data_IF_120375219143
#
_entry.id   IF_120375219143
#
_cell.length_a   1.000
_cell.length_b   1.000
_cell.length_c   1.000
_cell.angle_alpha   90.00
_cell.angle_beta   90.00
_cell.angle_gamma   90.00
#
_symmetry.space_group_name_H-M   'P 1'
#
loop_
_entity.id
_entity.type
_entity.pdbx_description
1 polymer ?
#
# COMPACT_ATOMS: atom_id res chain seq x y z
N UNK A 1 -4.44 20.22 28.71
CA UNK A 1 -3.93 20.90 28.05
C UNK A 1 -4.23 20.15 26.50
N UNK A 2 -4.49 21.22 25.37
CA UNK A 2 -5.01 21.55 24.39
C UNK A 2 -3.21 22.02 23.93
N UNK A 3 -1.91 21.40 23.14
CA UNK A 3 -1.56 22.09 22.47
C UNK A 3 -2.27 22.08 20.74
N UNK A 4 -2.46 23.27 20.52
CA UNK A 4 -2.84 24.07 19.27
C UNK A 4 -1.52 23.55 18.52
N UNK A 5 -1.31 22.90 17.61
CA UNK A 5 -0.12 22.83 16.88
C UNK A 5 -0.72 23.64 15.48
N UNK A 6 0.41 25.05 15.58
CA UNK A 6 0.56 25.58 14.25
C UNK A 6 0.99 24.83 13.52
N UNK A 7 0.13 24.64 12.21
CA UNK A 7 1.05 23.98 11.48
C UNK A 7 1.61 25.23 10.36
N UNK A 8 3.01 24.43 10.76
CA UNK A 8 4.05 25.51 9.57
C UNK A 8 3.21 25.30 8.06
N UNK A 9 3.41 26.06 7.27
CA UNK A 9 2.68 26.32 6.19
C UNK A 9 3.55 25.17 5.06
N UNK A 10 3.16 24.69 4.47
CA UNK A 10 2.97 23.64 3.26
C UNK A 10 4.19 24.10 2.38
N UNK A 11 5.37 23.59 2.16
CA UNK A 11 6.25 24.33 1.28
C UNK A 11 5.46 24.20 -0.13
N UNK A 12 5.86 25.63 -0.56
CA UNK A 12 4.85 25.85 -1.88
C UNK A 12 5.46 24.79 -3.03
N UNK A 13 6.83 23.85 -3.19
CA UNK A 13 6.52 22.92 -3.70
C UNK A 13 5.69 21.80 -3.77
N UNK A 14 5.15 21.60 -2.47
CA UNK A 14 4.19 20.62 -2.07
C UNK A 14 2.98 21.37 -2.25
N UNK A 15 2.67 22.05 -2.28
CA UNK A 15 1.24 22.98 -2.87
C UNK A 15 1.25 22.78 -4.19
N UNK A 16 1.61 23.05 -5.29
CA UNK A 16 2.09 22.86 -6.60
C UNK A 16 1.43 21.47 -6.81
N UNK A 17 2.40 20.43 -6.47
CA UNK A 17 1.82 19.01 -6.36
C UNK A 17 0.07 19.03 -6.05
N UNK A 18 -0.25 19.21 -4.76
CA UNK A 18 -1.48 19.23 -4.21
C UNK A 18 -2.23 19.63 -5.12
N UNK A 19 -1.95 21.19 -5.72
CA UNK A 19 -3.25 21.72 -6.77
C UNK A 19 -3.24 20.81 -7.71
N UNK A 20 -2.22 20.28 -8.75
CA UNK A 20 -2.16 19.78 -9.46
C UNK A 20 -3.05 18.05 -9.59
N UNK A 21 -2.62 17.94 -8.38
CA UNK A 21 -3.65 16.33 -7.97
C UNK A 21 -5.21 16.46 -7.68
N UNK A 22 -5.62 17.92 -6.82
CA UNK A 22 -7.32 18.01 -7.06
C UNK A 22 -7.43 18.21 -8.37
N UNK A 23 -6.78 18.63 -9.27
CA UNK A 23 -7.15 18.66 -11.05
C UNK A 23 -7.44 17.59 -11.47
N UNK A 24 -6.80 16.73 -11.48
CA UNK A 24 -6.88 15.51 -11.18
C UNK A 24 -7.61 14.37 -10.89
N UNK A 25 -8.30 14.93 -9.45
CA UNK A 25 -8.54 13.82 -8.74
C UNK A 25 -9.94 13.28 -9.26
N UNK A 26 -11.18 13.93 -10.00
CA UNK A 26 -12.20 13.38 -10.24
C UNK A 26 -11.85 12.46 -11.54
N UNK A 27 -11.11 12.69 -12.12
CA UNK A 27 -10.35 11.35 -13.20
C UNK A 27 -9.94 10.30 -12.07
N UNK A 28 -9.12 10.43 -11.60
CA UNK A 28 -8.39 9.35 -11.14
C UNK A 28 -8.93 8.48 -9.68
N UNK A 29 -10.20 8.79 -9.26
CA UNK A 29 -10.68 8.97 -8.14
C UNK A 29 -12.38 8.78 -8.31
N UNK A 30 -13.20 7.88 -9.36
CA UNK A 30 -14.64 8.30 -9.69
C UNK A 30 -15.86 7.85 -8.52
N UNK A 31 -16.48 8.63 -8.27
CA UNK A 31 -17.23 7.53 -7.46
C UNK A 31 -18.17 6.75 -7.81
N UNK A 32 -18.01 6.22 -8.97
CA UNK A 32 -18.46 4.51 -9.51
C UNK A 32 -17.28 4.34 -10.26
N UNK A 33 -17.88 2.88 -10.28
CA UNK A 33 -17.07 1.80 -11.23
C UNK A 33 -17.61 1.20 -12.32
N UNK A 34 -18.76 2.47 -12.75
CA UNK A 34 -19.33 1.77 -14.06
C UNK A 34 -18.07 1.91 -15.30
N UNK A 35 -18.53 0.89 -16.16
CA UNK A 35 -17.20 0.89 -17.44
C UNK A 35 -16.30 2.06 -17.56
N UNK A 36 -17.11 2.69 -18.09
CA UNK A 36 -16.51 3.85 -18.58
C UNK A 36 -15.60 5.02 -17.53
N UNK A 37 -16.12 4.84 -15.86
CA UNK A 37 -15.50 5.29 -14.71
C UNK A 37 -14.01 4.42 -14.69
N UNK A 38 -14.50 3.61 -14.52
CA UNK A 38 -13.30 2.14 -14.16
C UNK A 38 -12.33 2.19 -15.40
N UNK A 39 -12.47 2.49 -16.22
CA UNK A 39 -12.02 2.93 -17.54
C UNK A 39 -10.55 4.14 -17.76
N UNK A 40 -11.71 5.47 -17.30
CA UNK A 40 -10.93 6.25 -16.84
C UNK A 40 -10.00 6.63 -15.68
N UNK A 41 -10.18 5.45 -14.25
CA UNK A 41 -9.18 5.83 -13.18
C UNK A 41 -8.49 4.67 -13.59
N UNK A 42 -8.80 3.61 -14.57
CA UNK A 42 -7.38 2.81 -14.66
C UNK A 42 -6.43 3.94 -15.67
N UNK A 43 -7.11 4.44 -16.55
CA UNK A 43 -6.00 5.10 -17.98
C UNK A 43 -5.35 6.40 -16.96
N UNK A 44 -6.12 7.14 -15.77
CA UNK A 44 -5.42 8.26 -14.91
C UNK A 44 -4.92 7.74 -14.22
N UNK A 45 -4.25 6.34 -13.05
CA UNK A 45 -3.47 5.67 -12.78
C UNK A 45 -2.50 5.19 -13.70
N UNK A 46 -2.58 4.87 -14.72
CA UNK A 46 -1.34 4.53 -15.57
C UNK A 46 -0.70 5.71 -16.15
N UNK A 47 -1.40 6.70 -16.20
CA UNK A 47 -0.59 8.18 -16.66
C UNK A 47 -0.52 8.79 -15.47
N UNK A 48 -0.60 8.18 -14.24
CA UNK A 48 0.40 9.03 -12.57
C UNK A 48 1.65 8.25 -12.98
N UNK A 49 1.30 6.57 -13.40
CA UNK A 49 2.89 6.29 -13.42
C UNK A 49 3.79 6.69 -14.57
N UNK A 50 3.30 7.18 -15.53
CA UNK A 50 4.31 7.67 -16.59
C UNK A 50 4.99 9.08 -16.59
N UNK A 51 3.61 9.55 -15.53
CA UNK A 51 4.75 11.12 -15.37
C UNK A 51 4.93 11.23 -14.10
N UNK A 52 4.95 10.67 -12.84
CA UNK A 52 6.20 10.41 -12.15
C UNK A 52 6.92 9.26 -12.42
N UNK A 53 8.12 9.91 -12.84
CA UNK A 53 9.46 9.77 -12.99
C UNK A 53 9.81 8.65 -12.01
N UNK A 54 10.43 7.62 -11.85
CA UNK A 54 10.52 6.74 -11.23
C UNK A 54 12.21 7.17 -10.81
N UNK A 55 12.58 7.06 -9.55
CA UNK A 55 14.04 7.25 -9.46
C UNK A 55 15.42 6.31 -10.47
N UNK A 56 16.42 6.47 -10.91
CA UNK A 56 17.61 6.19 -11.47
C UNK A 56 18.44 5.09 -10.34
N UNK A 57 19.05 4.17 -10.98
CA UNK A 57 19.87 3.25 -10.28
C UNK A 57 19.01 1.90 -10.03
N UNK A 58 18.15 1.87 -10.74
CA UNK A 58 17.50 0.07 -10.79
C UNK A 58 16.67 -0.56 -11.85
N UNK A 59 17.49 -1.72 -11.74
CA UNK A 59 16.48 -3.02 -13.31
C UNK A 59 15.14 -3.02 -13.33
N UNK A 60 14.91 -2.99 -14.02
CA UNK A 60 13.59 -3.76 -14.04
C UNK A 60 12.95 -4.78 -15.18
N UNK A 61 12.74 -5.65 -14.28
CA UNK A 61 12.85 -7.28 -14.95
C UNK A 61 11.34 -7.88 -15.46
N UNK A 62 10.44 -7.61 -16.15
CA UNK A 62 9.34 -7.94 -16.34
C UNK A 62 9.21 -9.75 -16.69
N UNK A 63 8.36 -10.09 -15.85
CA UNK A 63 8.50 -11.67 -16.58
C UNK A 63 7.01 -12.33 -15.66
N UNK A 64 6.30 -13.39 -15.88
CA UNK A 64 5.05 -13.92 -15.49
C UNK A 64 5.42 -14.92 -14.40
N UNK A 65 4.58 -15.44 -13.74
CA UNK A 65 4.01 -16.39 -12.57
C UNK A 65 2.65 -16.83 -12.90
N UNK A 66 2.88 -18.11 -13.61
CA UNK A 66 1.56 -18.50 -13.81
C UNK A 66 0.62 -17.62 -14.36
N UNK A 67 0.98 -17.09 -15.56
CA UNK A 67 -0.15 -15.87 -15.90
C UNK A 67 -0.38 -14.59 -15.13
N UNK A 68 0.71 -14.41 -14.14
CA UNK A 68 0.23 -13.64 -13.55
C UNK A 68 1.32 -12.16 -13.82
N UNK A 69 1.22 -11.37 -14.37
CA UNK A 69 2.60 -10.22 -14.72
C UNK A 69 3.05 -10.19 -13.59
N UNK A 70 4.40 -10.09 -13.37
CA UNK A 70 5.13 -9.56 -12.25
C UNK A 70 6.46 -9.11 -12.66
N UNK A 71 7.59 -8.35 -11.73
CA UNK A 71 8.80 -7.46 -12.39
C UNK A 71 9.59 -7.56 -10.91
N UNK A 72 10.53 -8.08 -11.22
CA UNK A 72 12.17 -7.94 -10.39
C UNK A 72 12.58 -6.59 -10.56
N UNK A 73 12.55 -5.53 -9.14
CA UNK A 73 13.62 -4.24 -9.38
C UNK A 73 14.82 -4.69 -8.36
N UNK A 74 15.63 -4.36 -9.13
CA UNK A 74 17.12 -4.43 -8.49
C UNK A 74 17.93 -2.96 -8.52
N UNK A 75 18.38 -2.86 -7.98
CA UNK A 75 19.06 -1.70 -7.44
C UNK A 75 20.40 -2.14 -8.42
N UNK A 76 20.95 -1.14 -9.42
CA UNK A 76 22.41 -1.17 -10.06
C UNK A 76 23.30 -1.25 -9.53
N UNK A 77 24.66 -1.95 -9.87
CA UNK A 77 25.54 -1.74 -9.36
C UNK A 77 25.71 -3.02 -7.95
N UNK A 78 24.55 -3.98 -7.79
CA UNK A 78 24.63 -4.83 -6.63
C UNK A 78 23.52 -4.76 -5.63
N UNK A 79 22.68 -5.95 -4.96
CA UNK A 79 21.57 -6.07 -4.16
C UNK A 79 22.63 -6.80 -2.95
N UNK A 80 21.89 -6.56 -1.93
CA UNK A 80 21.82 -7.56 -0.64
C UNK A 80 20.63 -8.66 -0.97
N UNK A 81 20.97 -9.74 -1.04
CA UNK A 81 20.73 -10.78 -1.42
C UNK A 81 19.60 -11.62 -0.14
N UNK A 82 20.30 -10.90 1.09
CA UNK A 82 19.69 -11.41 2.04
C UNK A 82 18.24 -11.79 2.79
N UNK A 83 17.30 -10.38 1.82
CA UNK A 83 16.55 -10.17 2.49
C UNK A 83 15.81 -9.77 0.55
N UNK A 84 14.59 -9.73 0.37
CA UNK A 84 13.73 -9.36 -0.88
C UNK A 84 12.25 -8.75 -0.10
N UNK A 85 11.72 -7.94 -0.80
CA UNK A 85 10.42 -7.34 -0.37
C UNK A 85 9.64 -8.07 -1.54
N UNK A 86 8.35 -8.43 -0.78
CA UNK A 86 7.13 -9.00 -1.69
C UNK A 86 6.29 -7.58 -2.06
N UNK A 87 6.37 -6.85 -2.46
CA UNK A 87 5.28 -5.84 -2.93
C UNK A 87 3.58 -6.10 -3.47
N UNK A 88 2.94 -5.56 -2.99
CA UNK A 88 1.06 -5.60 -3.37
C UNK A 88 1.06 -3.98 -3.37
N UNK A 89 0.71 -4.13 -4.91
CA UNK A 89 0.44 -2.35 -5.27
C UNK A 89 -1.07 -2.07 -4.55
N UNK A 90 -1.07 -0.89 -4.27
CA UNK A 90 -2.50 -0.04 -4.47
C UNK A 90 -3.75 0.56 -5.42
N UNK A 91 -4.92 0.97 -5.61
CA UNK A 91 -5.50 1.12 -5.99
C UNK A 91 -7.18 0.78 -6.34
N UNK A 92 -7.59 -0.08 -5.15
CA UNK A 92 -8.78 0.30 -4.62
C UNK A 92 -9.88 -1.19 -5.28
N UNK A 93 -8.41 -1.75 -5.59
CA UNK A 93 -8.78 -3.58 -6.05
C UNK A 93 -9.34 -3.69 -7.04
N UNK A 94 -9.37 -2.11 -7.43
CA UNK A 94 -10.12 -2.37 -9.52
C UNK A 94 -9.01 -1.61 -10.13
N UNK A 95 -8.22 -1.13 -9.85
CA UNK A 95 -7.20 -0.53 -11.00
C UNK A 95 -5.62 -1.06 -9.88
N UNK A 96 -4.70 -0.41 -11.10
CA UNK A 96 -3.42 -0.76 -10.68
C UNK A 96 -2.81 -2.17 -11.92
N UNK A 97 -1.56 -1.24 -11.79
CA UNK A 97 -0.49 -2.52 -13.73
C UNK A 97 1.34 -2.32 -12.44
N UNK A 98 1.99 -3.13 -13.28
CA UNK A 98 3.34 -3.02 -12.89
C UNK A 98 4.09 -1.40 -13.27
N UNK A 99 3.18 -1.09 -14.28
CA UNK A 99 3.48 0.66 -14.43
C UNK A 99 3.25 1.18 -13.05
N UNK A 100 2.44 1.62 -12.07
CA UNK A 100 2.12 2.10 -11.14
C UNK A 100 2.59 1.83 -9.74
N UNK A 101 3.04 0.26 -9.92
CA UNK A 101 3.74 -0.44 -8.70
C UNK A 101 5.05 -0.05 -8.86
N UNK A 102 5.46 0.07 -9.91
CA UNK A 102 7.11 0.25 -10.19
C UNK A 102 7.62 1.69 -9.53
N UNK A 103 6.87 2.87 -9.35
CA UNK A 103 7.29 4.08 -8.50
C UNK A 103 7.62 3.69 -7.38
N UNK A 104 6.98 2.96 -6.29
CA UNK A 104 7.20 2.27 -4.89
C UNK A 104 8.06 1.47 -4.96
N UNK A 105 7.89 0.63 -5.58
CA UNK A 105 8.91 -0.48 -5.97
C UNK A 105 10.65 -0.23 -5.82
N UNK A 106 10.79 0.70 -7.00
CA UNK A 106 11.84 0.95 -6.93
C UNK A 106 12.65 2.32 -5.77
N UNK A 107 11.28 2.83 -5.43
CA UNK A 107 11.67 3.47 -4.10
C UNK A 107 12.11 2.75 -2.74
N UNK A 108 11.74 1.42 -2.66
CA UNK A 108 11.75 0.81 -1.71
C UNK A 108 12.90 0.04 -2.09
N UNK A 109 13.79 -0.34 -3.27
CA UNK A 109 14.45 -0.88 -3.54
C UNK A 109 15.92 0.14 -3.36
N UNK A 110 15.81 1.51 -4.00
CA UNK A 110 16.89 1.88 -3.71
C UNK A 110 17.44 2.31 -1.81
N UNK A 111 16.29 2.04 -0.88
CA UNK A 111 16.09 3.16 -0.26
C UNK A 111 16.84 1.45 0.82
N UNK A 112 16.79 0.57 0.94
CA UNK A 112 16.73 -0.99 1.60
C UNK A 112 18.57 -1.77 1.13
N UNK A 113 18.23 -0.98 -0.41
CA UNK A 113 19.68 -2.13 -1.34
C UNK A 113 18.97 -3.69 -1.37
N UNK A 114 17.77 -3.90 -1.37
CA UNK A 114 17.00 -5.12 -1.18
C UNK A 114 16.54 -5.19 -2.88
N UNK A 115 16.04 -7.01 -3.30
CA UNK A 115 15.40 -6.49 -4.51
C UNK A 115 14.10 -6.57 -3.89
N UNK A 116 13.01 -6.32 -4.99
CA UNK A 116 11.45 -6.07 -4.78
C UNK A 116 10.66 -7.11 -6.18
N UNK A 117 9.68 -7.76 -5.46
CA UNK A 117 9.31 -8.63 -6.30
C UNK A 117 7.95 -7.39 -6.48
N UNK A 118 7.40 -7.56 -7.12
CA UNK A 118 6.21 -6.55 -7.43
C UNK A 118 5.46 -7.41 -8.49
N UNK A 119 3.79 -7.31 -8.24
CA UNK A 119 2.69 -8.08 -9.22
C UNK A 119 1.94 -7.47 -9.80
N UNK A 120 1.22 -8.13 -10.34
CA UNK A 120 -0.41 -7.32 -10.98
C UNK A 120 -1.17 -8.76 -10.99
N UNK A 121 -1.85 -8.55 -9.26
CA UNK A 121 -2.68 -9.55 -9.39
C UNK A 121 -4.16 -9.18 -10.05
N UNK A 122 -5.43 -10.07 -10.02
CA UNK A 122 -5.93 -9.92 -10.73
C UNK A 122 -7.72 -8.72 -10.19
N UNK A 123 -7.98 -8.15 -10.64
CA UNK A 123 -8.64 -6.36 -10.56
C UNK A 123 -10.24 -6.82 -10.85
N UNK A 124 -10.57 -6.31 -9.65
CA UNK A 124 -12.33 -6.23 -9.79
C UNK A 124 -12.94 -5.42 -11.14
N UNK A 125 -14.18 -4.80 -11.00
CA UNK A 125 -14.72 -6.26 -10.59
C UNK A 125 -15.16 -7.48 -11.53
N UNK A 126 -13.34 -7.34 -12.69
CA UNK A 126 -13.86 -8.61 -13.49
C UNK A 126 -13.41 -9.49 -12.62
N UNK A 127 -12.56 -9.69 -11.17
CA UNK A 127 -12.10 -10.66 -10.15
C UNK A 127 -12.28 -10.02 -9.44
N UNK A 128 -14.06 -10.73 -8.29
CA UNK A 128 -14.04 -10.20 -7.05
C UNK A 128 -13.00 -10.86 -5.94
N UNK A 129 -13.35 -10.32 -4.81
CA UNK A 129 -12.50 -11.41 -3.79
C UNK A 129 -12.93 -13.19 -3.62
N UNK A 130 -12.08 -13.72 -3.72
CA UNK A 130 -10.81 -13.62 -3.01
C UNK A 130 -9.63 -13.58 -4.20
N UNK A 131 -9.81 -13.36 -5.54
CA UNK A 131 -8.71 -13.64 -6.07
C UNK A 131 -7.44 -12.49 -6.32
N UNK A 132 -7.53 -11.61 -5.78
CA UNK A 132 -6.15 -10.81 -5.33
C UNK A 132 -5.64 -11.69 -4.55
N UNK A 133 -6.18 -12.16 -3.57
CA UNK A 133 -5.64 -12.75 -2.15
C UNK A 133 -4.60 -14.14 -2.80
N UNK A 134 -5.40 -14.89 -3.71
CA UNK A 134 -5.39 -16.12 -4.54
C UNK A 134 -3.87 -15.76 -5.21
N UNK A 135 -4.32 -15.04 -5.95
CA UNK A 135 -2.98 -14.48 -7.09
C UNK A 135 -1.66 -14.12 -5.71
N UNK A 136 -1.85 -13.20 -4.69
CA UNK A 136 -0.31 -13.14 -3.69
C UNK A 136 -0.01 -14.31 -2.84
N UNK A 137 -0.81 -15.67 -3.02
CA UNK A 137 -0.73 -17.15 -2.35
C UNK A 137 0.14 -17.32 -3.19
N UNK A 138 -0.29 -17.54 -4.43
CA UNK A 138 0.98 -18.25 -5.68
C UNK A 138 2.52 -17.47 -5.70
N UNK A 139 2.24 -15.99 -5.93
CA UNK A 139 3.27 -15.46 -6.03
C UNK A 139 4.23 -15.63 -5.02
N UNK A 140 3.63 -15.61 -3.18
CA UNK A 140 4.24 -16.19 -2.27
C UNK A 140 4.92 -17.41 -2.58
N UNK A 141 3.82 -18.46 -2.96
CA UNK A 141 4.82 -19.99 -3.65
C UNK A 141 5.65 -19.52 -4.52
N UNK A 142 5.41 -19.07 -5.46
CA UNK A 142 6.51 -18.91 -5.91
C UNK A 142 8.22 -18.71 -5.87
N UNK A 143 7.80 -17.82 -4.92
CA UNK A 143 9.26 -17.29 -4.07
C UNK A 143 9.62 -18.25 -3.20
N UNK A 144 8.97 -19.54 -2.28
CA UNK A 144 9.60 -20.60 -1.81
C UNK A 144 9.75 -21.28 -2.68
N UNK A 145 8.97 -21.68 -3.71
CA UNK A 145 9.89 -22.52 -4.91
C UNK A 145 11.00 -22.39 -5.25
N UNK A 146 11.32 -20.46 -5.71
CA UNK A 146 12.53 -19.69 -5.99
C UNK A 146 13.79 -20.51 -4.68
N UNK A 147 12.96 -20.75 -3.61
CA UNK A 147 14.92 -21.28 -2.17
C UNK A 147 14.54 -19.98 -1.45
N UNK A 148 13.66 -19.00 -1.59
CA UNK A 148 13.53 -17.73 -0.40
C UNK A 148 12.99 -18.35 0.64
N UNK A 149 13.87 -18.10 1.90
CA UNK A 149 13.00 -18.43 3.08
C UNK A 149 11.92 -17.72 3.52
N UNK A 150 10.84 -17.88 4.23
CA UNK A 150 9.72 -17.03 4.74
C UNK A 150 10.49 -15.68 5.57
N UNK A 151 11.33 -15.79 6.65
CA UNK A 151 11.99 -14.83 7.35
C UNK A 151 12.84 -14.30 6.67
N UNK A 152 13.20 -14.05 4.78
CA UNK A 152 14.25 -13.38 3.93
C UNK A 152 13.01 -12.49 3.62
N UNK A 153 11.71 -12.93 3.62
CA UNK A 153 10.85 -12.31 2.79
C UNK A 153 10.44 -11.10 3.87
N UNK A 154 10.26 -9.86 3.41
CA UNK A 154 9.26 -8.46 3.88
C UNK A 154 8.15 -8.25 2.62
N UNK A 155 7.13 -8.56 3.33
CA UNK A 155 5.54 -8.30 3.11
C UNK A 155 4.84 -6.18 2.87
N UNK A 156 5.50 -6.11 2.29
CA UNK A 156 5.04 -4.58 1.74
C UNK A 156 3.63 -4.35 0.79
N UNK A 157 3.17 -3.43 1.42
CA UNK A 157 2.18 -2.86 -0.07
C UNK A 157 1.39 -1.42 0.75
N UNK A 158 0.70 -0.79 -0.31
CA UNK A 158 0.27 0.77 -0.39
C UNK A 158 -1.12 0.65 -0.49
N UNK A 159 -2.04 1.35 0.39
CA UNK A 159 -3.70 1.53 0.04
C UNK A 159 -4.13 0.09 0.02
N UNK A 160 -4.89 -0.32 -0.46
CA UNK A 160 -5.86 -1.46 -0.89
C UNK A 160 -4.48 -2.90 -1.19
N UNK A 161 -3.14 -2.65 -1.65
CA UNK A 161 -2.12 -3.39 -1.58
C UNK A 161 -1.74 -3.80 -0.23
N UNK A 162 -2.03 -2.58 0.88
CA UNK A 162 -1.71 -2.61 2.06
C UNK A 162 -2.80 -3.59 3.14
N UNK A 163 -3.65 -3.71 2.14
CA UNK A 163 -4.69 -4.53 3.15
C UNK A 163 -4.73 -6.02 2.45
N UNK A 164 -4.38 -6.10 1.13
CA UNK A 164 -3.73 -7.50 0.53
C UNK A 164 -2.55 -7.73 1.32
N UNK A 165 -1.33 -7.30 1.66
CA UNK A 165 -0.72 -7.85 2.54
C UNK A 165 -0.75 -7.89 3.79
N UNK A 166 -1.88 -7.55 4.31
CA UNK A 166 -2.04 -7.59 5.57
C UNK A 166 -2.69 -8.95 6.27
N UNK A 167 -3.83 -9.18 4.33
CA UNK A 167 -4.40 -10.30 4.48
C UNK A 167 -3.74 -11.63 4.35
N UNK A 168 -2.80 -11.56 3.47
CA UNK A 168 -1.84 -12.87 2.94
C UNK A 168 -0.97 -13.00 4.37
N UNK A 169 -0.58 -12.19 5.34
CA UNK A 169 -0.03 -12.22 6.70
C UNK A 169 -0.73 -12.93 7.60
N UNK A 170 -2.29 -12.70 7.71
CA UNK A 170 -3.30 -13.62 8.26
C UNK A 170 -3.12 -14.79 7.77
N UNK A 171 -3.29 -14.74 6.32
CA UNK A 171 -3.72 -15.84 5.47
C UNK A 171 -2.82 -17.16 6.17
N UNK A 172 -1.30 -16.67 5.76
CA UNK A 172 -0.15 -17.27 6.06
C UNK A 172 0.23 -17.89 7.18
N UNK A 173 -0.13 -17.19 8.31
CA UNK A 173 -0.38 -17.38 9.87
C UNK A 173 -1.83 -18.14 10.60
N UNK A 174 -2.96 -18.36 9.40
CA UNK A 174 -4.18 -18.95 9.96
C UNK A 174 -4.07 -20.53 9.64
N UNK A 175 -3.08 -20.40 8.56
CA UNK A 175 -2.73 -22.02 7.75
C UNK A 175 -1.53 -22.47 8.69
N UNK A 176 -0.77 -21.80 9.71
CA UNK A 176 0.04 -22.40 10.42
C UNK A 176 1.34 -22.17 9.36
N UNK A 177 1.77 -21.36 8.54
CA UNK A 177 2.68 -21.44 7.70
C UNK A 177 4.13 -20.60 8.14
N UNK A 178 5.01 -20.41 7.90
CA UNK A 178 6.02 -19.73 7.91
C UNK A 178 5.47 -18.31 7.54
N UNK A 179 6.05 -17.49 8.58
CA UNK A 179 5.82 -15.66 8.74
C UNK A 179 6.81 -15.13 7.69
N UNK A 180 6.47 -14.21 6.63
CA UNK A 180 7.56 -13.08 6.56
C UNK A 180 8.07 -12.38 7.95
N UNK A 181 9.15 -11.53 7.48
CA UNK A 181 10.18 -11.16 8.57
C UNK A 181 9.61 -9.78 9.03
N UNK A 182 8.83 -8.80 7.97
CA UNK A 182 8.24 -7.53 8.82
C UNK A 182 7.09 -7.20 8.22
N UNK A 183 6.49 -6.37 7.91
CA UNK A 183 5.29 -5.99 7.50
C UNK A 183 5.22 -4.34 7.24
N UNK A 184 5.32 -4.23 5.92
CA UNK A 184 5.54 -2.30 6.01
C UNK A 184 4.35 -2.06 4.92
N UNK A 185 3.30 -1.08 5.82
CA UNK A 185 1.97 -0.58 5.00
C UNK A 185 2.21 0.86 5.22
N UNK A 186 1.63 1.53 3.61
CA UNK A 186 2.16 2.36 2.94
C UNK A 186 0.17 2.99 3.14
N UNK A 187 -0.50 3.97 3.71
CA UNK A 187 -1.40 4.44 3.79
C UNK A 187 -2.42 3.09 4.10
N UNK A 188 -2.44 1.80 4.52
CA UNK A 188 -3.53 0.74 4.47
C UNK A 188 -4.83 0.95 4.60
N UNK A 189 -5.85 0.48 3.83
CA UNK A 189 -6.83 0.57 3.71
C UNK A 189 -7.57 -0.32 4.46
N UNK A 190 -7.90 -0.45 5.79
CA UNK A 190 -8.23 -1.75 6.90
C UNK A 190 -8.89 -1.88 7.18
N UNK A 191 -10.24 -0.97 7.07
CA UNK A 191 -11.90 -1.16 7.38
C UNK A 191 -12.33 -0.49 5.78
N UNK A 192 -13.07 -1.67 5.66
CA UNK A 192 -13.95 -1.57 4.59
C UNK A 192 -15.40 -0.34 4.69
N UNK A 193 -15.53 -0.50 5.93
CA UNK A 193 -16.75 0.11 6.45
C UNK A 193 -16.95 1.60 6.41
N UNK A 194 -15.63 2.20 6.09
CA UNK A 194 -15.47 3.49 5.79
C UNK A 194 -16.11 4.52 7.05
N UNK A 195 -16.47 4.11 8.19
CA UNK A 195 -16.85 4.41 9.76
C UNK A 195 -15.75 5.25 10.43
N UNK A 196 -14.27 5.64 9.70
CA UNK A 196 -13.42 6.77 11.02
C UNK A 196 -14.04 7.91 11.18
N UNK A 197 -13.78 8.72 11.89
CA UNK A 197 -13.34 9.96 11.69
C UNK A 197 -12.86 10.56 10.98
N UNK A 198 -11.58 10.08 10.34
CA UNK A 198 -10.92 10.58 9.25
C UNK A 198 -11.82 11.13 7.70
N UNK A 199 -12.77 9.92 7.42
CA UNK A 199 -13.53 10.11 6.69
C UNK A 199 -14.06 11.44 6.11
N UNK A 200 -14.53 12.31 7.42
CA UNK A 200 -15.37 13.52 7.48
C UNK A 200 -14.06 14.47 7.55
N UNK A 201 -13.50 14.55 8.53
CA UNK A 201 -12.51 14.98 9.02
C UNK A 201 -11.48 15.46 8.09
N UNK A 202 -11.00 14.77 6.84
CA UNK A 202 -10.07 15.22 5.81
C UNK A 202 -10.50 14.71 4.42
N UNK A 203 -11.89 14.92 4.51
CA UNK A 203 -12.88 15.25 3.47
C UNK A 203 -12.11 16.21 2.51
N UNK A 204 -12.42 17.42 2.70
CA UNK A 204 -11.64 18.53 2.32
C UNK A 204 -10.50 18.59 1.82
N UNK A 205 -9.68 17.67 2.64
CA UNK A 205 -7.94 18.04 3.12
C UNK A 205 -6.92 16.62 1.82
N UNK A 206 -7.67 15.67 1.76
CA UNK A 206 -7.23 14.51 0.52
C UNK A 206 -7.70 15.18 -0.63
N UNK A 207 -6.37 14.95 -1.14
CA UNK A 207 -6.17 15.37 -2.82
C UNK A 207 -6.45 14.35 -3.77
N UNK A 208 -6.84 12.93 -3.39
CA UNK A 208 -6.79 11.87 -3.89
C UNK A 208 -7.85 10.84 -3.47
N UNK A 209 -8.33 10.97 -2.36
CA UNK A 209 -9.24 9.84 -1.80
C UNK A 209 -10.68 10.95 -1.56
N UNK A 210 -11.74 10.01 -1.95
CA UNK A 210 -13.27 10.71 -1.09
C UNK A 210 -13.26 9.21 -0.66
N UNK A 211 -15.30 9.40 0.16
CA UNK A 211 -15.55 8.88 0.98
C UNK A 211 -16.54 7.45 -0.76
N UNK A 212 -17.11 8.45 -1.47
CA UNK A 212 -17.56 7.97 -2.12
C UNK A 212 -17.16 6.86 -3.17
N UNK A 213 -15.58 7.22 -3.98
CA UNK A 213 -14.59 6.28 -4.43
C UNK A 213 -14.62 5.08 -3.79
N UNK A 214 -14.25 5.26 -2.16
CA UNK A 214 -13.73 3.88 -1.18
C UNK A 214 -15.14 3.03 -1.46
N UNK A 215 -16.45 3.93 -1.73
CA UNK A 215 -17.25 2.89 -0.81
C UNK A 215 -18.05 1.90 -2.93
N UNK A 216 -17.88 3.00 -3.75
CA UNK A 216 -17.49 2.31 -5.19
C UNK A 216 -16.72 1.07 -5.40
N UNK A 217 -15.25 1.28 -4.81
CA UNK A 217 -14.73 0.24 -5.06
C UNK A 217 -14.80 -0.91 -3.99
N UNK A 218 -15.43 -0.68 -2.97
CA UNK A 218 -15.15 -1.80 -2.12
C UNK A 218 -16.30 -2.32 -2.75
N UNK A 219 -17.33 -2.26 -2.87
CA UNK A 219 -18.61 -2.41 -3.62
C UNK A 219 -18.39 -3.67 -5.08
N UNK A 220 -17.56 -3.04 -5.90
CA UNK A 220 -16.73 -3.91 -6.95
C UNK A 220 -15.99 -4.88 -6.39
N UNK A 221 -15.20 -4.95 -5.55
CA UNK A 221 -14.30 -5.83 -5.01
C UNK A 221 -15.19 -7.14 -4.11
N UNK A 222 -15.43 -6.57 -3.32
CA UNK A 222 -17.06 -7.59 -2.68
C UNK A 222 -18.53 -7.30 -2.64
N UNK A 223 -19.24 -7.20 -3.33
CA UNK A 223 -20.69 -7.19 -4.04
C UNK A 223 -21.24 -7.78 -2.82
N UNK A 224 -22.08 -6.54 -1.83
CA UNK A 224 -23.11 -6.66 -1.03
C UNK A 224 -22.71 -7.80 0.38
N UNK A 225 -21.13 -7.78 0.68
CA UNK A 225 -20.38 -8.06 1.54
C UNK A 225 -20.62 -7.53 3.13
N UNK A 226 -20.80 -8.25 4.50
CA UNK A 226 -20.58 -7.45 5.72
C UNK A 226 -19.01 -7.18 5.73
N UNK A 227 -18.91 -5.84 5.43
CA UNK A 227 -17.52 -5.13 5.87
C UNK A 227 -16.72 -5.43 7.05
N UNK A 228 -17.63 -5.68 8.33
CA UNK A 228 -16.63 -5.99 9.30
C UNK A 228 -16.06 -7.90 9.45
N UNK A 229 -16.83 -7.99 8.20
CA UNK A 229 -16.06 -9.52 8.25
C UNK A 229 -13.72 -9.30 7.92
N UNK A 230 -13.27 -9.90 8.88
CA UNK A 230 -12.15 -9.77 8.92
C UNK A 230 -11.49 -10.14 7.62
N UNK A 231 -12.06 -10.57 6.88
CA UNK A 231 -11.57 -11.49 5.20
C UNK A 231 -11.79 -10.16 4.48
N UNK A 232 -12.69 -8.81 4.11
CA UNK A 232 -12.62 -7.72 3.78
C UNK A 232 -11.52 -6.58 4.66
N UNK A 233 -12.06 -6.50 5.61
CA UNK A 233 -11.50 -5.54 6.45
C UNK A 233 -10.46 -5.94 8.14
N UNK A 234 -9.16 -6.13 7.37
CA UNK A 234 -8.09 -7.27 8.41
C UNK A 234 -8.35 -6.34 9.74
N UNK A 235 -8.96 -5.10 10.16
CA UNK A 235 -8.65 -4.58 11.20
C UNK A 235 -9.65 -5.22 11.88
N UNK A 236 -10.75 -5.89 11.97
CA UNK A 236 -11.34 -6.76 13.00
C UNK A 236 -10.93 -8.16 13.19
N UNK A 237 -9.50 -8.21 12.70
CA UNK A 237 -9.08 -9.71 12.52
C UNK A 237 -8.64 -9.83 13.68
N UNK A 238 -8.35 -10.79 14.46
CA UNK A 238 -7.40 -11.43 15.26
C UNK A 238 -5.86 -10.86 14.78
N UNK A 239 -5.39 -10.06 15.11
CA UNK A 239 -3.71 -9.92 14.67
C UNK A 239 -2.81 -10.57 15.55
N UNK A 240 -3.08 -11.15 16.56
CA UNK A 240 -1.86 -11.80 17.15
C UNK A 240 -0.80 -12.45 16.36
N UNK A 241 0.49 -12.34 17.03
CA UNK A 241 1.27 -13.57 16.14
C UNK A 241 1.48 -13.14 14.59
N UNK A 242 1.23 -12.17 13.91
CA UNK A 242 1.92 -11.11 13.02
C UNK A 242 3.45 -11.17 13.23
N UNK A 243 4.19 -10.23 12.03
CA UNK A 243 5.52 -10.17 12.38
C UNK A 243 5.13 -9.00 12.38
N UNK A 244 6.79 -8.13 13.24
CA UNK A 244 7.19 -6.91 13.46
C UNK A 244 6.59 -5.77 11.95
N UNK A 245 5.85 -4.66 12.24
CA UNK A 245 5.00 -3.84 11.13
C UNK A 245 5.33 -2.43 11.21
N UNK A 246 5.80 -1.82 10.53
CA UNK A 246 5.59 -0.60 10.20
C UNK A 246 4.64 -0.02 9.03
N UNK A 247 3.88 1.09 9.96
CA UNK A 247 2.78 2.45 8.96
C UNK A 247 3.10 2.99 9.13
N UNK A 248 3.19 3.82 7.59
CA UNK A 248 3.58 4.61 7.46
C UNK A 248 2.13 6.14 6.68
N UNK A 249 1.53 7.12 7.17
CA UNK A 249 0.18 7.53 7.07
C UNK A 249 0.35 9.09 6.57
N UNK A 250 -0.35 9.35 5.82
CA UNK A 250 -0.53 11.19 5.75
C UNK A 250 -1.76 11.62 6.41
N UNK A 251 -1.21 12.95 7.10
CA UNK A 251 -2.01 13.54 8.33
C UNK A 251 -3.09 13.81 7.99
N UNK A 252 -3.43 14.01 6.17
CA UNK A 252 -4.23 14.88 5.31
C UNK A 252 -5.37 13.68 4.74
N UNK A 253 -5.11 12.66 4.68
CA UNK A 253 -6.16 11.35 4.47
C UNK A 253 -7.12 10.88 4.87
N UNK A 254 -7.76 10.40 3.95
CA UNK A 254 -9.16 9.78 4.54
C UNK A 254 -8.96 8.43 5.74
N UNK A 255 -8.38 7.91 5.26
CA UNK A 255 -7.39 6.44 5.49
C UNK A 255 -6.69 6.59 6.90
N UNK A 256 -6.57 7.72 7.13
CA UNK A 256 -5.60 7.98 8.61
C UNK A 256 -5.92 6.96 9.81
N UNK A 257 -7.08 7.46 9.87
CA UNK A 257 -7.93 6.77 11.15
C UNK A 257 -7.35 4.91 10.78
N UNK A 258 -8.00 4.58 9.42
CA UNK A 258 -7.33 3.32 9.44
C UNK A 258 -6.32 2.81 9.86
N UNK A 259 -5.12 3.52 9.44
CA UNK A 259 -3.66 3.13 9.82
C UNK A 259 -3.38 3.37 11.71
N UNK A 260 -4.35 4.53 12.33
CA UNK A 260 -4.25 4.81 13.33
C UNK A 260 -4.61 3.54 13.93
N UNK A 261 -6.13 3.22 14.13
CA UNK A 261 -6.45 1.91 14.44
C UNK A 261 -5.99 0.88 14.55
N UNK A 262 -5.56 0.60 13.41
CA UNK A 262 -4.96 -0.51 13.19
C UNK A 262 -3.56 -0.83 14.13
N UNK A 263 -2.66 0.22 14.07
CA UNK A 263 -1.61 0.59 15.10
C UNK A 263 -2.00 0.29 16.47
N UNK A 264 -3.02 0.56 17.19
CA UNK A 264 -3.95 0.56 18.27
C UNK A 264 -3.76 -1.18 18.80
N UNK A 265 -4.66 -1.66 17.13
CA UNK A 265 -4.71 -3.15 17.24
C UNK A 265 -3.61 -4.17 17.51
N UNK A 266 -2.86 -3.59 17.07
CA UNK A 266 -1.50 -4.43 16.64
C UNK A 266 -0.75 -4.28 18.15
N UNK A 267 -0.43 -3.36 18.97
CA UNK A 267 -0.55 -3.05 20.77
C UNK A 267 -1.08 -3.85 21.31
N UNK A 268 -2.43 -4.04 21.14
CA UNK A 268 -3.29 -4.84 22.31
C UNK A 268 -3.22 -6.53 21.76
N UNK A 269 -2.58 -6.64 20.65
CA UNK A 269 -2.46 -7.87 20.04
C UNK A 269 -0.87 -8.14 20.62
N UNK A 270 -0.19 -6.88 21.29
CA UNK A 270 1.28 -7.15 21.69
C UNK A 270 2.28 -7.88 20.38
N UNK A 271 1.25 -7.40 19.48
CA UNK A 271 2.68 -7.29 18.01
C UNK A 271 3.82 -5.99 18.03
N UNK A 272 4.99 -6.04 18.11
CA UNK A 272 5.96 -4.84 17.93
C UNK A 272 5.53 -4.08 16.50
N UNK A 273 4.86 -2.91 16.56
CA UNK A 273 4.58 -1.71 15.62
C UNK A 273 5.15 -0.47 15.54
N UNK A 274 4.80 0.53 15.02
CA UNK A 274 5.80 1.38 14.21
C UNK A 274 4.85 2.19 13.61
N UNK A 275 3.78 3.24 14.37
CA UNK A 275 2.81 4.29 13.37
C UNK A 275 3.81 5.38 13.30
N UNK A 276 4.23 6.20 12.09
CA UNK A 276 4.71 7.59 11.41
C UNK A 276 3.69 8.36 10.91
N UNK A 277 3.12 9.22 11.39
CA UNK A 277 2.72 10.02 10.73
C UNK A 277 2.92 11.12 10.60
N UNK A 278 3.18 11.53 9.00
CA UNK A 278 3.35 12.59 8.58
C UNK A 278 2.05 14.14 8.21
N UNK A 279 1.99 14.86 8.71
CA UNK A 279 0.91 15.78 9.30
C UNK A 279 0.69 16.14 8.07
N UNK A 280 1.67 16.93 6.85
CA UNK A 280 1.50 17.53 6.04
C UNK A 280 1.22 16.59 4.03
N UNK A 281 1.43 15.55 4.93
CA UNK A 281 0.92 14.83 3.44
C UNK A 281 -0.44 14.01 3.48
N UNK A 282 -0.48 13.76 2.20
CA UNK A 282 -2.04 12.80 1.77
C UNK A 282 -1.33 11.62 1.35
N UNK A 283 -2.27 10.90 0.75
CA UNK A 283 -2.18 8.87 0.85
C UNK A 283 -1.04 8.91 -0.31
N UNK A 284 -0.40 7.89 0.26
CA UNK A 284 0.79 7.13 -0.44
C UNK A 284 1.69 7.85 -1.02
N UNK A 285 1.79 9.50 -0.02
CA UNK A 285 2.56 10.48 -0.90
C UNK A 285 4.39 10.35 -0.81
N UNK A 286 4.71 9.06 -0.57
CA UNK A 286 5.62 8.56 -0.64
C UNK A 286 6.16 7.49 -2.49
N UNK A 287 5.07 7.96 -3.07
CA UNK A 287 5.32 7.85 -4.67
C UNK A 287 5.66 9.10 -5.17
N UNK A 288 5.93 10.20 -4.56
CA UNK A 288 5.94 11.52 -5.00
C UNK A 288 7.51 12.12 -5.14
N UNK A 289 7.83 12.85 -5.99
CA UNK A 289 9.37 13.54 -5.43
C UNK A 289 9.60 14.01 -4.30
N UNK A 290 9.02 14.08 -3.02
CA UNK A 290 9.17 14.94 -2.31
C UNK A 290 10.30 14.89 -1.07
N UNK A 291 10.82 15.78 -0.27
CA UNK A 291 11.65 15.14 0.68
C UNK A 291 11.57 14.55 1.38
N UNK A 292 10.09 14.63 1.78
CA UNK A 292 9.01 13.97 2.94
C UNK A 292 9.18 12.49 2.88
N UNK A 293 9.28 12.06 1.05
CA UNK A 293 9.04 10.48 0.63
C UNK A 293 10.59 9.89 1.11
N UNK A 294 11.84 10.96 0.52
CA UNK A 294 12.79 10.30 0.88
C UNK A 294 12.65 10.03 2.54
N UNK A 295 12.69 10.66 3.07
CA UNK A 295 12.85 10.60 4.69
C UNK A 295 11.86 9.31 5.08
N UNK A 296 10.98 9.49 4.78
CA UNK A 296 9.92 8.06 5.20
C UNK A 296 10.97 6.75 4.36
N UNK A 297 10.79 6.80 2.97
CA UNK A 297 11.43 5.74 2.97
C UNK A 297 13.37 5.41 3.50
N UNK A 298 13.67 6.33 3.98
CA UNK A 298 15.32 6.05 4.88
C UNK A 298 14.66 5.39 6.36
N UNK A 299 13.63 5.56 6.56
CA UNK A 299 13.08 5.42 8.33
C UNK A 299 12.44 4.14 7.98
N UNK A 300 12.04 3.73 6.78
CA UNK A 300 11.84 2.52 6.55
C UNK A 300 12.82 1.34 6.54
N UNK A 301 13.76 2.25 5.78
CA UNK A 301 15.22 0.66 5.66
C UNK A 301 15.67 0.75 7.12
N UNK A 302 15.77 1.94 8.20
CA UNK A 302 15.95 2.19 9.46
C UNK A 302 15.28 1.40 10.42
N UNK A 303 13.81 1.01 10.06
CA UNK A 303 12.96 -0.18 10.97
C UNK A 303 13.84 -0.84 10.42
N UNK A 304 14.02 -2.13 9.38
CA UNK A 304 14.01 -2.95 8.79
C UNK A 304 15.47 -3.07 9.29
N UNK A 305 16.49 -2.38 9.69
CA UNK A 305 17.58 -2.43 10.10
C UNK A 305 17.72 -3.03 11.94
N UNK A 306 16.73 -2.20 12.36
CA UNK A 306 17.26 -2.10 13.64
C UNK A 306 15.85 -3.57 14.47
N UNK A 307 15.82 -4.16 14.06
CA UNK A 307 15.69 -5.74 14.26
C UNK A 307 16.05 -6.85 13.59
N UNK A 308 16.87 -6.71 13.85
CA UNK A 308 18.56 -7.35 13.80
C UNK A 308 18.84 -8.21 15.12
#
# INVERSE_FOLDING_TARGET
MNKTTNHAPIPAANEAILTALRKVHNIASPASTAPEDLKRQRLGQEALGRLLTPPIGFSWEPFEVDGIPAAWVRPEGGHDRSKMILYCHGGGYTSGTLGYARLLASRMALATGYEVLAFQYRLAPEHTYPEALEDARLIWEYLMFLGWGAREIILAGDSAGGNLALELGLDLRNAQRMLPSRLILFSPWTDMTATADSYTECADKDPLLTREYIEAVREAYAPGADWHEACYSPLFADLRGLPPTLIQVGGREILRDDSTRLYQKLQEAQVPAVLQTWPDMWHVFQMFPLKAAGEAMEQMAQFLENLR
#
